data_IF_445505644804
#
_entry.id   IF_445505644804
#
_cell.length_a   1.000
_cell.length_b   1.000
_cell.length_c   1.000
_cell.angle_alpha   90.00
_cell.angle_beta   90.00
_cell.angle_gamma   90.00
#
_symmetry.space_group_name_H-M   'P 1'
#
loop_
_entity.id
_entity.type
_entity.pdbx_description
1 polymer ?
#
# COMPACT_ATOMS: atom_id res chain seq x y z
N UNK A 1 -8.48 3.16 -31.51
CA UNK A 1 -7.82 2.50 -30.69
C UNK A 1 -6.75 1.56 -31.78
N UNK A 2 -5.77 1.14 -31.19
CA UNK A 2 -4.55 0.80 -32.42
C UNK A 2 -4.46 -1.07 -32.56
N UNK A 3 -5.97 -1.48 -32.26
CA UNK A 3 -5.90 -2.28 -32.42
C UNK A 3 -6.71 -3.44 -33.80
N UNK A 4 -7.35 -2.37 -34.33
CA UNK A 4 -8.13 -2.94 -35.78
C UNK A 4 -7.67 -1.28 -36.87
N UNK A 5 -7.38 -2.13 -37.53
CA UNK A 5 -7.38 -1.42 -39.17
C UNK A 5 -8.95 -1.72 -39.92
N UNK A 6 -9.73 -0.69 -40.24
CA UNK A 6 -10.32 -0.08 -40.95
C UNK A 6 -10.32 -0.11 -42.48
N UNK A 7 -10.91 -0.63 -43.59
CA UNK A 7 -10.91 -0.37 -45.07
C UNK A 7 -12.00 0.30 -45.68
N UNK A 8 -12.53 1.12 -46.04
CA UNK A 8 -14.30 1.03 -46.69
C UNK A 8 -14.18 -0.05 -47.80
N UNK A 9 -15.22 -0.67 -47.52
CA UNK A 9 -15.63 -1.55 -48.43
C UNK A 9 -14.69 -3.08 -48.43
N UNK A 10 -13.61 -2.85 -47.27
CA UNK A 10 -12.62 -4.24 -47.49
C UNK A 10 -13.50 -4.78 -46.00
N UNK A 11 -13.65 -4.16 -44.96
CA UNK A 11 -14.29 -4.69 -43.37
C UNK A 11 -12.98 -4.30 -42.31
N UNK A 12 -13.20 -4.60 -41.33
CA UNK A 12 -12.43 -4.86 -40.15
C UNK A 12 -11.38 -5.93 -39.96
N UNK A 13 -9.94 -5.56 -39.80
CA UNK A 13 -8.45 -6.63 -39.56
C UNK A 13 -8.02 -6.18 -38.35
N UNK A 14 -8.33 -6.97 -37.66
CA UNK A 14 -7.39 -6.61 -36.21
C UNK A 14 -6.05 -6.94 -36.56
N UNK A 15 -5.17 -6.06 -35.89
CA UNK A 15 -3.96 -5.88 -35.81
C UNK A 15 -3.36 -6.67 -34.85
N UNK A 16 -2.01 -7.31 -35.63
CA UNK A 16 -1.14 -7.96 -34.87
C UNK A 16 -1.29 -7.44 -33.74
N UNK A 17 -1.33 -7.93 -32.39
CA UNK A 17 -0.84 -7.44 -31.13
C UNK A 17 0.69 -7.50 -31.35
N UNK A 18 0.97 -6.10 -31.89
CA UNK A 18 2.52 -5.81 -31.58
C UNK A 18 3.11 -6.32 -30.21
N UNK A 19 4.59 -7.18 -30.28
CA UNK A 19 4.66 -7.05 -28.79
C UNK A 19 4.75 -5.85 -28.44
N UNK A 20 3.83 -5.29 -27.09
CA UNK A 20 4.42 -4.47 -26.48
C UNK A 20 5.79 -4.82 -25.58
N UNK A 21 6.35 -3.99 -25.88
CA UNK A 21 7.64 -3.70 -24.96
C UNK A 21 7.60 -3.83 -23.69
N UNK A 22 6.91 -4.78 -23.00
CA UNK A 22 6.87 -4.75 -21.36
C UNK A 22 7.89 -4.00 -20.86
N UNK A 23 8.70 -3.11 -21.30
CA UNK A 23 9.74 -2.28 -20.56
C UNK A 23 8.84 -1.48 -19.81
N UNK A 24 9.02 -1.82 -18.57
CA UNK A 24 8.14 -0.26 -17.65
C UNK A 24 9.49 0.85 -18.15
N UNK A 25 8.77 2.26 -18.30
CA UNK A 25 9.50 3.02 -18.58
C UNK A 25 10.33 3.25 -17.71
N UNK A 26 11.89 3.22 -18.81
CA UNK A 26 13.17 3.44 -17.99
C UNK A 26 12.72 5.09 -17.41
N UNK A 27 12.65 5.49 -15.74
CA UNK A 27 12.76 6.78 -15.49
C UNK A 27 14.40 7.27 -15.57
N UNK A 28 14.79 8.67 -16.54
CA UNK A 28 15.55 8.96 -16.76
C UNK A 28 16.21 9.31 -15.47
N UNK A 29 17.84 9.62 -15.13
CA UNK A 29 18.14 9.32 -13.81
C UNK A 29 18.28 11.33 -13.46
N UNK A 30 17.51 12.38 -14.33
CA UNK A 30 16.97 13.05 -13.68
C UNK A 30 15.88 13.46 -13.39
N UNK A 31 14.81 12.39 -13.34
CA UNK A 31 13.08 12.36 -13.33
C UNK A 31 13.20 11.84 -11.95
N UNK A 32 12.24 12.87 -11.25
CA UNK A 32 11.90 12.40 -10.18
C UNK A 32 10.27 11.32 -10.07
N UNK A 33 10.95 10.43 -9.32
CA UNK A 33 10.03 9.00 -9.34
C UNK A 33 9.01 9.14 -8.14
N UNK A 34 8.19 9.45 -7.87
CA UNK A 34 6.53 9.58 -6.70
C UNK A 34 5.80 8.10 -7.03
N UNK A 35 6.36 7.32 -8.02
CA UNK A 35 5.21 6.35 -8.38
C UNK A 35 5.41 5.49 -6.74
N UNK A 36 6.44 5.26 -6.89
CA UNK A 36 6.69 4.56 -5.55
C UNK A 36 7.09 5.40 -3.79
N UNK A 37 5.98 4.96 -3.21
CA UNK A 37 5.72 5.95 -1.97
C UNK A 37 6.53 5.11 -0.62
N UNK A 38 8.00 5.08 -0.86
CA UNK A 38 8.95 4.27 0.06
C UNK A 38 10.16 5.21 0.19
N UNK A 39 10.51 5.52 1.33
CA UNK A 39 11.62 6.26 1.52
C UNK A 39 12.84 5.61 1.28
N UNK A 40 13.76 6.43 1.44
CA UNK A 40 15.11 6.11 1.43
C UNK A 40 15.47 5.25 2.53
N UNK A 41 16.84 4.08 2.63
CA UNK A 41 17.38 3.48 3.45
C UNK A 41 17.57 4.05 4.87
N UNK A 42 17.07 4.17 5.89
CA UNK A 42 17.19 4.42 7.16
C UNK A 42 18.90 4.32 7.19
N UNK A 43 19.03 5.23 7.59
CA UNK A 43 20.81 6.03 7.69
C UNK A 43 21.60 4.69 8.32
N UNK A 44 21.56 4.21 9.57
CA UNK A 44 21.92 3.13 9.81
C UNK A 44 22.03 1.76 9.31
N UNK A 45 21.31 1.88 8.11
CA UNK A 45 21.27 0.23 7.78
C UNK A 45 22.37 -0.64 7.04
N UNK A 46 23.50 0.52 6.59
CA UNK A 46 24.89 -0.22 6.11
C UNK A 46 25.32 -1.02 6.89
N UNK A 47 25.90 0.32 8.32
CA UNK A 47 26.29 -1.00 9.88
C UNK A 47 25.85 -1.67 10.07
N UNK A 48 24.58 -1.68 10.24
CA UNK A 48 23.85 -3.37 10.64
C UNK A 48 24.19 -4.51 9.68
N UNK A 49 24.10 -4.15 8.25
CA UNK A 49 24.42 -5.43 6.98
C UNK A 49 25.76 -5.47 7.30
N UNK A 50 27.06 -4.67 7.60
CA UNK A 50 27.95 -4.85 7.89
C UNK A 50 28.48 -5.60 9.24
N UNK A 51 27.84 -5.39 9.94
CA UNK A 51 27.36 -6.52 11.34
C UNK A 51 27.07 -7.50 11.22
N UNK A 52 25.80 -7.67 10.41
CA UNK A 52 25.36 -8.80 10.30
C UNK A 52 26.22 -9.81 9.03
N UNK A 53 26.68 -9.20 8.18
CA UNK A 53 27.98 -9.91 7.16
C UNK A 53 29.27 -11.24 7.83
N UNK A 54 29.12 -10.45 9.27
CA UNK A 54 30.65 -10.83 10.11
C UNK A 54 30.39 -12.45 10.24
N UNK A 55 28.57 -12.85 10.91
CA UNK A 55 28.40 -14.00 11.03
C UNK A 55 27.75 -15.08 9.81
N UNK A 56 28.28 -14.45 8.66
CA UNK A 56 28.00 -15.09 6.97
C UNK A 56 28.39 -16.00 6.89
N UNK A 57 29.30 -16.63 7.65
CA UNK A 57 30.27 -18.41 7.52
C UNK A 57 28.84 -19.01 8.14
N UNK A 58 27.95 -19.09 9.27
CA UNK A 58 27.20 -19.67 10.08
C UNK A 58 25.99 -20.26 9.22
N UNK A 59 25.77 -19.15 8.26
CA UNK A 59 24.65 -18.89 7.51
C UNK A 59 25.01 -19.98 6.42
N UNK A 60 25.68 -19.45 5.52
CA UNK A 60 26.33 -20.52 4.36
C UNK A 60 26.47 -22.00 4.73
N UNK A 61 26.85 -22.28 6.13
CA UNK A 61 27.15 -23.68 6.09
C UNK A 61 25.59 -24.62 5.98
N UNK A 62 24.72 -23.67 6.02
CA UNK A 62 23.07 -24.69 5.74
C UNK A 62 22.62 -24.69 4.33
N UNK A 63 21.66 -25.89 4.13
CA UNK A 63 21.23 -25.30 3.08
C UNK A 63 20.85 -24.12 2.54
N UNK A 64 20.17 -22.92 3.55
CA UNK A 64 19.62 -22.04 2.73
C UNK A 64 17.57 -21.86 2.74
N UNK A 65 17.23 -22.78 2.49
CA UNK A 65 16.05 -22.93 2.27
C UNK A 65 15.20 -23.30 4.04
N UNK A 66 14.58 -22.36 4.34
CA UNK A 66 13.33 -22.13 5.75
C UNK A 66 12.01 -21.48 5.24
N UNK A 67 11.25 -22.05 4.91
CA UNK A 67 9.39 -21.75 4.27
C UNK A 67 8.72 -21.00 5.85
N UNK A 68 9.20 -21.05 6.64
CA UNK A 68 8.77 -20.09 7.91
C UNK A 68 9.40 -19.24 8.32
N UNK A 69 11.32 -19.13 8.00
CA UNK A 69 11.93 -18.44 8.66
C UNK A 69 12.66 -18.58 9.59
N UNK A 70 13.99 -18.23 9.90
CA UNK A 70 14.61 -17.52 11.00
C UNK A 70 14.20 -17.77 12.15
N UNK A 71 14.16 -19.00 13.18
CA UNK A 71 13.14 -18.81 15.06
C UNK A 71 14.11 -17.65 15.06
N UNK A 72 15.18 -17.15 14.94
CA UNK A 72 15.53 -16.39 15.89
C UNK A 72 15.21 -14.70 15.30
N UNK A 73 14.33 -14.35 13.78
CA UNK A 73 13.73 -13.56 13.34
C UNK A 73 11.75 -13.24 14.30
N UNK A 74 11.73 -14.95 13.71
CA UNK A 74 10.27 -15.22 14.23
C UNK A 74 9.92 -14.70 16.02
N UNK A 75 11.19 -15.23 17.05
CA UNK A 75 11.37 -14.60 18.22
C UNK A 75 11.34 -13.02 18.41
N UNK A 76 12.29 -12.70 17.71
CA UNK A 76 11.76 -10.97 17.93
C UNK A 76 10.83 -10.36 17.36
N UNK A 77 10.14 -11.34 16.22
CA UNK A 77 8.87 -9.97 16.06
C UNK A 77 7.52 -10.41 16.98
N UNK A 78 7.59 -12.04 17.16
CA UNK A 78 6.80 -12.31 18.59
C UNK A 78 6.73 -11.47 19.80
N UNK A 79 8.27 -11.48 20.33
CA UNK A 79 8.58 -10.16 21.38
C UNK A 79 7.89 -9.15 20.95
N UNK A 80 8.52 -8.27 19.86
CA UNK A 80 7.80 -7.10 19.65
C UNK A 80 6.10 -6.79 19.28
N UNK A 81 5.72 -7.68 18.56
CA UNK A 81 3.89 -7.95 19.29
C UNK A 81 3.58 -8.04 20.75
N UNK A 82 4.37 -8.64 21.54
CA UNK A 82 3.76 -8.95 22.59
C UNK A 82 3.96 -7.87 23.68
N UNK A 83 5.65 -7.00 23.25
CA UNK A 83 5.46 -5.23 24.10
C UNK A 83 4.52 -4.24 23.49
N UNK A 84 3.99 -4.50 22.60
CA UNK A 84 2.83 -3.97 21.98
C UNK A 84 1.52 -4.32 22.75
N UNK A 85 1.23 -5.25 23.61
CA UNK A 85 0.25 -5.65 23.99
C UNK A 85 -0.80 -6.85 23.84
N UNK A 86 0.36 -7.19 22.28
CA UNK A 86 -0.58 -8.60 21.75
C UNK A 86 0.70 -9.93 21.63
N UNK A 87 0.36 -10.46 22.88
CA UNK A 87 0.80 -12.01 23.06
C UNK A 87 0.68 -12.80 21.63
N UNK A 88 2.12 -12.76 21.30
CA UNK A 88 2.71 -13.93 20.29
C UNK A 88 3.37 -14.42 20.80
N UNK A 89 3.12 -15.59 19.97
CA UNK A 89 4.74 -16.31 20.07
C UNK A 89 5.12 -17.11 18.68
N UNK A 90 6.52 -17.47 18.61
CA UNK A 90 7.09 -17.71 17.11
C UNK A 90 6.44 -18.46 16.22
N UNK A 91 5.83 -19.55 16.89
CA UNK A 91 4.83 -20.18 15.64
C UNK A 91 3.49 -19.55 14.95
N UNK A 92 3.13 -18.22 15.63
CA UNK A 92 1.94 -17.62 14.87
C UNK A 92 3.17 -16.95 13.44
N UNK A 93 4.35 -16.90 13.46
CA UNK A 93 5.00 -15.84 12.40
C UNK A 93 5.40 -16.83 11.25
N UNK A 94 4.99 -16.49 10.63
CA UNK A 94 5.93 -16.61 8.92
C UNK A 94 6.74 -15.63 8.08
N UNK A 95 7.77 -15.48 8.28
CA UNK A 95 8.49 -14.50 7.80
C UNK A 95 8.34 -14.79 6.05
N UNK A 96 8.44 -13.19 5.59
CA UNK A 96 7.57 -13.01 4.18
C UNK A 96 8.78 -12.48 3.17
N UNK A 97 8.76 -12.49 1.96
CA UNK A 97 9.80 -11.64 0.76
C UNK A 97 9.22 -10.29 0.65
N UNK A 98 8.66 -9.47 2.13
CA UNK A 98 8.07 -8.62 2.16
C UNK A 98 6.51 -8.74 1.77
N UNK A 99 5.50 -7.32 2.70
CA UNK A 99 4.18 -7.66 2.72
C UNK A 99 3.86 -7.67 1.46
N UNK A 100 4.04 -7.38 0.09
CA UNK A 100 2.85 -8.21 -1.03
C UNK A 100 3.48 -9.44 -1.16
N UNK A 101 4.49 -10.26 -0.90
CA UNK A 101 4.70 -11.81 -0.88
C UNK A 101 3.84 -12.58 0.32
N UNK A 102 3.52 -11.70 1.35
CA UNK A 102 2.34 -12.32 2.68
C UNK A 102 1.20 -11.83 1.79
N UNK A 103 0.60 -11.07 1.51
CA UNK A 103 -0.86 -10.68 0.59
C UNK A 103 -1.07 -11.41 -0.39
N UNK A 104 -0.28 -11.59 -1.40
CA UNK A 104 -0.28 -12.82 -2.15
C UNK A 104 -0.63 -13.90 -1.34
N UNK A 105 0.27 -14.73 -0.44
CA UNK A 105 0.47 -16.02 -0.27
C UNK A 105 -1.03 -16.39 0.58
N UNK A 106 -1.61 -14.73 1.64
CA UNK A 106 -3.22 -14.84 2.13
C UNK A 106 -4.21 -14.70 1.38
N UNK A 107 -3.72 -14.40 -0.02
CA UNK A 107 -5.06 -14.47 -1.07
C UNK A 107 -4.68 -16.02 -1.44
N UNK A 108 -4.15 -16.27 -2.10
CA UNK A 108 -3.67 -18.06 -2.41
C UNK A 108 -4.71 -18.83 -1.30
N UNK A 109 -4.09 -18.61 -0.55
CA UNK A 109 -4.73 -19.91 0.81
C UNK A 109 -5.95 -19.49 1.56
N UNK A 110 -6.63 -18.30 1.90
CA UNK A 110 -7.33 -17.86 2.11
C UNK A 110 -8.74 -17.97 1.05
N UNK A 111 -8.45 -17.93 -0.05
CA UNK A 111 -9.47 -17.78 -0.67
C UNK A 111 -9.51 -18.97 -2.05
N UNK A 112 -10.75 -18.78 -2.49
CA UNK A 112 -11.32 -19.44 -3.42
C UNK A 112 -11.62 -19.04 -5.19
N UNK A 113 -11.70 -19.52 -6.13
CA UNK A 113 -12.12 -18.79 -6.79
C UNK A 113 -13.78 -18.29 -6.96
N UNK A 114 -14.62 -17.41 -6.75
CA UNK A 114 -16.01 -17.11 -6.63
C UNK A 114 -16.01 -16.44 -4.98
N UNK A 115 -14.95 -16.69 -4.37
CA UNK A 115 -15.01 -15.78 -3.15
C UNK A 115 -15.22 -14.29 -3.42
N UNK A 116 -15.92 -13.58 -2.20
CA UNK A 116 -15.61 -12.12 -1.93
C UNK A 116 -14.83 -12.10 -0.76
N UNK A 117 -14.05 -10.53 -1.39
CA UNK A 117 -13.01 -10.27 -0.35
C UNK A 117 -13.58 -8.60 -0.22
N UNK A 118 -13.50 -8.23 0.81
CA UNK A 118 -14.21 -6.66 1.38
C UNK A 118 -12.48 -6.22 1.14
N UNK A 119 -12.86 -4.75 0.44
CA UNK A 119 -11.53 -4.11 0.44
C UNK A 119 -11.88 -2.67 0.58
N UNK A 120 -10.87 -1.86 1.58
CA UNK A 120 -11.10 -0.32 1.01
C UNK A 120 -11.11 -0.12 -0.42
N UNK A 121 -11.99 1.55 -0.60
CA UNK A 121 -11.63 2.68 -1.99
C UNK A 121 -12.02 3.60 -1.25
N UNK A 122 -10.42 4.11 -1.43
CA UNK A 122 -9.28 3.60 -2.77
C UNK A 122 -8.34 2.87 -1.37
N UNK A 123 -7.64 2.36 -2.17
CA UNK A 123 -6.61 1.32 -1.31
C UNK A 123 -5.40 1.19 -2.06
N UNK A 124 -4.77 0.36 -1.50
CA UNK A 124 -3.18 -0.47 -2.24
C UNK A 124 -3.88 -0.81 -3.80
N UNK A 125 -3.55 -0.49 -4.26
CA UNK A 125 -3.47 -1.26 -5.76
C UNK A 125 -2.79 -3.06 -5.95
N UNK A 126 -2.15 -3.21 -5.54
CA UNK A 126 -1.26 -4.38 -5.73
C UNK A 126 -2.45 -5.13 -4.60
N UNK A 127 -2.35 -5.29 -3.50
CA UNK A 127 -3.82 -5.89 -2.62
C UNK A 127 -4.44 -6.16 -3.61
N UNK A 128 -5.51 -5.18 -3.93
CA UNK A 128 -6.53 -5.77 -4.78
C UNK A 128 -6.66 -6.77 -6.10
N UNK A 129 -5.01 -6.14 -6.62
CA UNK A 129 -4.46 -7.21 -8.06
C UNK A 129 -4.51 -8.45 -7.38
N UNK A 130 -3.75 -8.90 -6.21
CA UNK A 130 -3.32 -10.03 -5.57
C UNK A 130 -4.68 -10.75 -5.13
N UNK A 131 -5.64 -10.50 -4.70
CA UNK A 131 -7.29 -10.82 -4.36
C UNK A 131 -7.73 -11.47 -5.48
N UNK A 132 -7.69 -10.20 -6.80
CA UNK A 132 -8.20 -10.75 -8.15
C UNK A 132 -8.03 -11.83 -8.91
N UNK A 133 -6.84 -12.14 -8.29
CA UNK A 133 -5.35 -13.17 -9.06
C UNK A 133 -5.55 -13.99 -8.36
N UNK A 134 -6.27 -14.39 -6.53
CA UNK A 134 -6.81 -15.49 -6.55
C UNK A 134 -8.01 -16.06 -6.63
N UNK A 135 -8.79 -14.92 -7.37
CA UNK A 135 -9.76 -15.40 -8.03
C UNK A 135 -11.22 -14.68 -7.02
N UNK A 136 -10.98 -13.76 -5.94
CA UNK A 136 -11.77 -12.91 -5.70
C UNK A 136 -12.43 -12.37 -6.07
N UNK A 137 -13.98 -11.90 -5.94
CA UNK A 137 -14.77 -10.64 -6.45
C UNK A 137 -14.79 -10.05 -5.06
N UNK A 138 -14.01 -8.68 -5.61
CA UNK A 138 -13.53 -7.75 -4.74
C UNK A 138 -15.14 -6.57 -4.21
N UNK A 139 -15.75 -5.99 -2.78
CA UNK A 139 -16.46 -5.64 -2.71
C UNK A 139 -15.94 -4.49 -1.66
N UNK A 140 -15.86 -3.41 -2.10
CA UNK A 140 -15.73 -1.85 -1.84
C UNK A 140 -16.25 -1.64 -0.60
N UNK A 141 -15.45 -1.14 0.35
CA UNK A 141 -15.86 -0.41 1.59
C UNK A 141 -15.21 1.07 1.53
N UNK A 142 -15.67 1.98 1.33
CA UNK A 142 -15.32 3.42 0.98
C UNK A 142 -14.46 4.13 2.33
N UNK A 143 -13.75 5.13 1.71
CA UNK A 143 -13.17 5.67 2.95
C UNK A 143 -12.75 6.87 2.37
N UNK A 144 -13.41 7.82 2.81
CA UNK A 144 -12.79 9.28 2.64
C UNK A 144 -11.52 10.17 3.74
N UNK A 145 -11.12 11.18 3.12
CA UNK A 145 -10.33 11.92 3.82
C UNK A 145 -10.81 12.59 5.01
N UNK A 146 -11.86 13.35 5.08
CA UNK A 146 -12.96 13.80 5.65
C UNK A 146 -13.58 12.88 6.63
N UNK A 147 -14.28 11.85 6.19
CA UNK A 147 -15.50 11.40 6.70
C UNK A 147 -14.85 9.82 7.55
N UNK A 148 -13.87 9.26 7.54
CA UNK A 148 -12.92 8.44 7.49
C UNK A 148 -14.02 6.72 6.33
N UNK A 149 -13.72 5.51 7.00
CA UNK A 149 -14.72 4.87 6.67
C UNK A 149 -16.57 4.99 6.79
N UNK A 150 -16.99 4.55 5.79
CA UNK A 150 -18.39 4.81 5.66
C UNK A 150 -18.77 3.29 6.09
N UNK A 151 -19.15 3.14 7.81
CA UNK A 151 -19.37 2.37 8.15
C UNK A 151 -20.71 1.68 7.85
N UNK A 152 -21.72 2.28 7.82
CA UNK A 152 -23.07 1.33 7.52
C UNK A 152 -22.98 1.01 6.12
N UNK A 153 -22.38 1.40 4.96
CA UNK A 153 -21.46 0.57 3.82
C UNK A 153 -20.83 -0.86 4.26
N UNK A 154 -19.88 -0.40 5.28
CA UNK A 154 -19.13 -1.73 6.08
C UNK A 154 -20.28 -2.84 6.49
N UNK A 155 -20.83 -2.54 7.00
CA UNK A 155 -21.58 -3.59 8.07
C UNK A 155 -23.03 -4.21 6.76
N UNK A 156 -22.92 -2.91 5.82
CA UNK A 156 -23.96 -4.08 5.05
C UNK A 156 -23.43 -4.74 3.80
N UNK A 157 -22.25 -4.68 3.32
CA UNK A 157 -20.93 -5.44 3.33
C UNK A 157 -20.84 -6.98 4.03
N UNK A 158 -20.22 -6.46 4.73
CA UNK A 158 -20.58 -7.76 5.59
C UNK A 158 -21.69 -9.24 5.75
N UNK A 159 -22.58 -8.14 5.88
CA UNK A 159 -23.87 -8.55 6.22
C UNK A 159 -24.45 -9.38 4.94
N UNK A 160 -24.20 -8.72 3.65
CA UNK A 160 -25.27 -8.97 2.82
C UNK A 160 -24.03 -10.27 1.60
N UNK A 161 -22.94 -9.84 1.76
CA UNK A 161 -21.95 -10.39 0.74
C UNK A 161 -21.16 -11.60 1.24
N UNK A 162 -21.17 -11.72 2.87
CA UNK A 162 -20.52 -12.66 3.11
C UNK A 162 -19.01 -13.03 2.89
N UNK A 163 -18.37 -11.94 2.68
CA UNK A 163 -16.65 -12.14 2.45
C UNK A 163 -15.91 -12.91 3.03
N UNK A 164 -15.22 -14.01 2.58
CA UNK A 164 -14.38 -15.00 3.32
C UNK A 164 -12.73 -14.17 3.83
N UNK A 165 -12.52 -12.50 3.35
CA UNK A 165 -11.66 -11.83 4.58
C UNK A 165 -12.11 -10.64 3.96
N UNK A 166 -11.92 -9.48 4.54
CA UNK A 166 -11.63 -8.05 4.35
C UNK A 166 -10.39 -7.80 4.64
N UNK A 167 -9.47 -7.06 3.97
CA UNK A 167 -8.52 -6.56 3.23
C UNK A 167 -8.12 -5.04 4.36
N UNK A 168 -7.65 -4.35 5.07
CA UNK A 168 -7.98 -3.26 5.53
C UNK A 168 -6.63 -2.40 5.89
N UNK A 169 -6.15 -1.41 5.61
CA UNK A 169 -5.26 -0.42 6.58
C UNK A 169 -5.55 0.72 7.34
N UNK A 170 -5.89 0.00 8.99
CA UNK A 170 -6.47 0.82 9.49
C UNK A 170 -5.76 1.64 10.51
N UNK A 171 -4.47 1.90 9.88
CA UNK A 171 -3.68 2.98 10.64
C UNK A 171 -2.89 3.69 9.36
N UNK A 172 -3.02 4.86 9.42
CA UNK A 172 -2.34 5.50 7.82
C UNK A 172 -2.43 5.21 6.39
N UNK A 173 -3.58 4.93 6.73
CA UNK A 173 -4.32 4.11 5.22
C UNK A 173 -3.56 4.72 3.90
N UNK A 174 -3.48 3.79 3.01
CA UNK A 174 -2.73 4.25 1.84
C UNK A 174 -3.97 3.85 0.44
N UNK A 175 -4.75 5.04 0.29
CA UNK A 175 -3.47 6.51 -0.44
C UNK A 175 -4.20 7.44 1.23
N UNK A 176 -5.24 7.85 1.61
CA UNK A 176 -6.27 8.63 2.52
C UNK A 176 -5.27 9.12 3.25
N UNK A 177 -4.06 8.36 3.99
CA UNK A 177 -3.07 8.55 5.04
C UNK A 177 -4.11 8.50 6.72
N UNK A 178 -5.29 8.55 6.82
CA UNK A 178 -6.60 8.22 7.60
C UNK A 178 -6.31 7.22 8.87
N UNK A 179 -6.58 7.59 10.02
CA UNK A 179 -6.25 5.91 10.90
C UNK A 179 -7.73 5.92 11.45
N UNK A 180 -8.33 4.87 11.64
CA UNK A 180 -9.14 4.45 12.20
C UNK A 180 -9.45 4.51 13.71
N UNK A 181 -10.60 5.41 13.68
CA UNK A 181 -10.96 5.21 15.62
C UNK A 181 -10.96 3.97 16.46
N UNK A 182 -11.07 4.16 17.42
CA UNK A 182 -11.46 2.73 18.11
C UNK A 182 -13.14 2.35 18.20
N UNK A 183 -13.77 3.39 17.84
CA UNK A 183 -15.68 2.96 17.46
C UNK A 183 -15.25 1.95 15.98
N UNK A 184 -14.82 3.11 14.91
CA UNK A 184 -14.88 2.69 13.40
C UNK A 184 -14.68 1.10 13.67
N UNK A 185 -13.15 0.86 14.35
CA UNK A 185 -12.45 -0.76 14.56
C UNK A 185 -13.72 -1.31 14.80
N UNK A 186 -14.61 -1.38 15.75
CA UNK A 186 -15.07 -1.87 16.96
C UNK A 186 -16.71 -2.48 15.65
N UNK A 187 -16.95 -1.21 15.16
CA UNK A 187 -18.63 -1.38 14.43
C UNK A 187 -17.84 -2.61 13.64
N UNK A 188 -16.69 -2.15 12.38
CA UNK A 188 -15.98 -3.08 11.51
C UNK A 188 -16.18 -4.46 12.07
N UNK A 189 -15.35 -4.60 13.24
CA UNK A 189 -14.59 -5.77 13.76
C UNK A 189 -16.16 -7.01 14.34
N UNK A 190 -17.07 -6.02 14.65
CA UNK A 190 -18.36 -7.06 14.78
C UNK A 190 -19.19 -7.31 13.86
N UNK A 191 -18.98 -6.65 12.47
CA UNK A 191 -19.72 -6.90 11.22
C UNK A 191 -18.65 -8.57 10.99
N UNK A 192 -17.94 -7.87 10.72
CA UNK A 192 -16.48 -8.99 9.67
C UNK A 192 -16.99 -10.39 10.67
N UNK A 193 -17.14 -10.63 11.94
CA UNK A 193 -17.39 -11.55 13.14
C UNK A 193 -18.87 -12.00 12.94
N UNK A 194 -20.05 -11.22 13.02
CA UNK A 194 -21.38 -12.04 12.26
C UNK A 194 -21.24 -12.50 10.67
N UNK A 195 -20.38 -12.29 10.19
CA UNK A 195 -19.90 -13.31 8.55
C UNK A 195 -19.20 -13.84 8.52
N UNK A 196 -18.18 -14.44 9.75
CA UNK A 196 -17.54 -15.18 9.93
C UNK A 196 -15.72 -14.92 8.83
N UNK A 197 -15.73 -13.51 8.71
CA UNK A 197 -15.06 -13.01 8.23
C UNK A 197 -13.37 -12.91 8.69
N UNK A 198 -12.47 -12.77 7.64
CA UNK A 198 -10.96 -12.67 8.48
C UNK A 198 -10.57 -11.83 8.15
N UNK A 199 -10.55 -11.11 9.03
CA UNK A 199 -9.75 -9.46 9.18
C UNK A 199 -8.02 -9.98 8.67
N UNK A 200 -7.44 -9.25 7.40
CA UNK A 200 -6.30 -8.98 6.74
C UNK A 200 -5.74 -7.77 6.77
N UNK A 201 -4.92 -7.38 8.48
CA UNK A 201 -4.52 -6.22 8.79
C UNK A 201 -3.44 -5.91 8.18
N UNK A 202 -3.12 -4.66 7.48
CA UNK A 202 -1.96 -4.54 6.43
C UNK A 202 -1.13 -3.08 8.09
N UNK A 203 -0.39 -3.59 8.32
CA UNK A 203 0.43 -2.89 9.55
C UNK A 203 1.68 -2.43 8.85
N UNK A 204 1.91 -1.87 7.00
CA UNK A 204 3.04 -1.31 6.57
C UNK A 204 3.44 0.02 6.68
N UNK A 205 2.30 0.36 6.98
CA UNK A 205 2.53 2.37 7.29
C UNK A 205 1.91 2.66 9.03
N UNK A 206 1.36 1.45 9.80
CA UNK A 206 0.85 1.57 10.82
C UNK A 206 1.95 2.28 12.27
N UNK A 207 3.29 2.45 11.85
CA UNK A 207 4.41 2.48 12.72
C UNK A 207 4.93 3.64 12.62
N UNK A 208 4.12 4.18 11.34
CA UNK A 208 4.86 5.54 10.56
C UNK A 208 4.26 7.10 11.25
N UNK A 209 3.95 7.15 12.03
CA UNK A 209 3.61 8.53 13.69
C UNK A 209 4.00 9.33 12.90
N UNK A 210 3.94 10.51 13.20
CA UNK A 210 4.94 11.65 12.32
C UNK A 210 4.69 12.59 13.82
N UNK A 211 3.42 12.65 13.91
CA UNK A 211 2.80 14.53 15.28
C UNK A 211 2.84 13.66 16.73
N UNK A 212 3.10 12.43 16.77
CA UNK A 212 2.18 11.62 17.85
C UNK A 212 3.29 10.28 17.88
N UNK A 213 2.68 9.62 19.05
CA UNK A 213 3.49 8.39 19.48
C UNK A 213 3.22 7.44 18.82
N UNK A 214 3.74 6.71 18.01
CA UNK A 214 3.00 5.61 17.41
C UNK A 214 2.28 4.71 18.13
N UNK A 215 0.98 4.50 17.93
CA UNK A 215 -0.23 3.72 18.70
C UNK A 215 0.17 2.89 19.44
N UNK A 216 0.15 2.78 20.76
CA UNK A 216 0.71 1.80 21.41
C UNK A 216 -0.04 0.19 21.59
N UNK A 217 -1.81 0.43 21.05
CA UNK A 217 -2.71 -0.29 20.86
C UNK A 217 -2.67 -0.96 19.11
N UNK A 218 -2.70 -2.04 19.05
CA UNK A 218 -2.81 -2.64 17.99
C UNK A 218 -4.36 -2.82 17.52
N UNK A 219 -4.70 -2.20 16.39
CA UNK A 219 -6.02 -2.33 15.67
C UNK A 219 -6.98 -3.80 15.72
N UNK A 220 -8.00 -3.73 15.88
CA UNK A 220 -8.62 -4.85 16.15
C UNK A 220 -8.11 -5.70 17.07
N UNK A 221 -9.26 -6.77 17.59
CA UNK A 221 -8.62 -7.52 18.79
C UNK A 221 -8.33 -8.47 17.92
N UNK A 222 -7.66 -9.74 18.78
CA UNK A 222 -7.10 -10.51 17.82
C UNK A 222 -7.59 -12.06 17.08
N UNK A 223 -9.39 -11.66 17.61
CA UNK A 223 -9.94 -12.75 17.13
C UNK A 223 -10.38 -12.72 15.53
N UNK A 224 -9.94 -13.97 14.89
CA UNK A 224 -9.94 -13.67 13.41
C UNK A 224 -9.49 -12.56 12.53
N UNK A 225 -7.77 -12.21 13.00
CA UNK A 225 -7.43 -11.24 12.66
C UNK A 225 -6.05 -11.62 12.08
N UNK A 226 -5.66 -11.81 10.94
CA UNK A 226 -4.45 -11.98 10.55
C UNK A 226 -3.58 -10.34 9.85
N UNK A 227 -2.34 -10.24 10.73
CA UNK A 227 -1.36 -8.82 10.50
C UNK A 227 -0.32 -9.77 9.27
N UNK A 228 -0.61 -8.47 8.84
CA UNK A 228 0.74 -8.36 7.72
C UNK A 228 1.97 -7.07 7.91
N UNK A 229 3.03 -7.92 8.39
CA UNK A 229 4.25 -6.78 8.86
C UNK A 229 5.12 -6.45 7.92
N UNK A 230 5.56 -5.35 8.02
CA UNK A 230 7.13 -5.15 6.85
C UNK A 230 7.82 -4.50 7.68
N UNK A 231 9.63 -4.81 7.08
CA UNK A 231 10.21 -3.26 7.43
C UNK A 231 10.72 -2.48 6.37
N UNK A 232 10.04 -2.60 4.88
CA UNK A 232 10.00 -1.85 3.46
C UNK A 232 9.14 -0.68 3.72
N UNK A 233 9.24 -0.01 4.68
CA UNK A 233 8.45 0.90 4.87
C UNK A 233 9.26 2.37 6.29
N UNK A 234 9.52 1.12 6.81
CA UNK A 234 10.31 1.59 8.58
C UNK A 234 11.65 1.94 8.12
N UNK A 235 12.87 0.77 7.66
CA UNK A 235 14.11 0.70 7.18
C UNK A 235 14.14 1.02 5.75
N UNK A 236 13.85 -0.05 5.16
CA UNK A 236 14.09 0.33 3.67
C UNK A 236 13.28 -0.77 2.63
N UNK A 237 12.65 -0.55 1.46
CA UNK A 237 11.90 -0.97 0.36
C UNK A 237 12.54 -2.38 0.20
N UNK A 238 13.87 -2.52 -0.37
CA UNK A 238 15.23 -2.68 -1.28
C UNK A 238 15.25 -4.32 0.17
N UNK A 239 15.31 -4.68 1.43
CA UNK A 239 15.75 -5.08 2.12
C UNK A 239 14.65 -6.50 2.02
N UNK A 240 13.40 -6.41 1.81
CA UNK A 240 12.60 -7.28 1.03
C UNK A 240 11.72 -8.36 2.38
N UNK A 241 11.93 -7.85 3.30
CA UNK A 241 11.83 -8.80 4.65
C UNK A 241 9.59 -7.96 5.11
N UNK A 242 9.60 -8.93 4.91
CA UNK A 242 7.89 -9.10 5.88
C UNK A 242 7.58 -10.07 6.72
N UNK A 243 6.54 -10.24 7.40
CA UNK A 243 6.06 -11.41 7.66
C UNK A 243 4.47 -11.50 7.79
N UNK A 244 3.37 -12.52 8.24
CA UNK A 244 2.51 -12.70 8.81
C UNK A 244 2.26 -13.21 9.88
N UNK A 245 1.42 -12.63 10.52
CA UNK A 245 1.16 -12.66 12.28
C UNK A 245 0.18 -13.31 12.04
N UNK A 246 -0.42 -14.55 12.49
CA UNK A 246 -1.80 -15.14 12.27
C UNK A 246 -2.25 -16.49 13.63
N UNK A 247 -2.73 -16.97 13.78
CA UNK A 247 -3.32 -18.04 14.60
C UNK A 247 -2.76 -18.93 14.33
N UNK A 248 -2.25 -20.41 15.09
CA UNK A 248 -1.41 -21.23 14.55
C UNK A 248 -2.17 -21.62 13.23
N UNK A 249 -3.49 -22.14 13.09
CA UNK A 249 -4.30 -22.70 12.27
C UNK A 249 -4.04 -22.41 10.85
N UNK A 250 -3.95 -20.71 11.14
CA UNK A 250 -4.13 -20.10 9.77
C UNK A 250 -2.61 -20.22 9.08
N UNK A 251 -1.84 -20.10 10.21
CA UNK A 251 0.09 -19.97 10.01
C UNK A 251 0.31 -21.34 9.49
N UNK A 252 -0.22 -22.09 9.91
CA UNK A 252 -0.13 -24.01 9.41
C UNK A 252 -0.57 -24.05 7.90
N UNK A 253 -1.71 -23.50 7.37
CA UNK A 253 -2.24 -23.07 6.38
C UNK A 253 -1.19 -22.76 4.67
N UNK A 254 -0.91 -21.27 5.47
CA UNK A 254 -0.26 -20.26 4.80
C UNK A 254 1.41 -21.50 4.68
N UNK A 255 1.70 -21.68 5.37
CA UNK A 255 3.18 -22.76 5.12
C UNK A 255 2.87 -23.65 4.81
N UNK A 256 2.22 -24.57 4.29
CA UNK A 256 1.82 -25.63 3.51
C UNK A 256 1.17 -25.31 1.85
N UNK A 257 0.84 -23.83 1.86
CA UNK A 257 0.93 -23.38 0.56
C UNK A 257 1.92 -22.78 -0.16
N UNK A 258 2.94 -22.24 0.76
CA UNK A 258 3.59 -21.53 0.44
C UNK A 258 4.91 -22.06 -0.69
N UNK A 259 5.10 -23.50 -0.40
CA UNK A 259 6.37 -23.90 -1.39
C UNK A 259 5.72 -24.21 -3.24
N UNK A 260 4.38 -23.75 -2.95
CA UNK A 260 3.87 -23.41 -4.51
C UNK A 260 4.74 -22.56 -5.27
N UNK A 261 4.80 -21.59 -4.35
CA UNK A 261 5.09 -20.17 -4.88
C UNK A 261 6.40 -19.70 -4.33
N UNK A 262 7.29 -19.62 -3.21
CA UNK A 262 8.63 -19.41 -3.04
C UNK A 262 9.05 -20.89 -2.19
N UNK A 263 9.96 -20.63 -1.70
CA UNK A 263 11.19 -21.54 -0.96
C UNK A 263 11.47 -21.38 0.45
N UNK A 264 11.33 -19.97 0.70
CA UNK A 264 11.37 -19.21 1.71
C UNK A 264 12.18 -17.40 1.49
N UNK A 265 12.34 -16.82 2.38
CA UNK A 265 12.85 -15.60 2.49
C UNK A 265 14.43 -15.91 2.78
N UNK A 266 15.31 -14.66 1.49
CA UNK A 266 17.06 -14.75 1.92
C UNK A 266 17.46 -14.72 3.22
N UNK A 267 17.76 -15.52 3.57
CA UNK A 267 18.61 -15.66 5.00
C UNK A 267 19.34 -15.01 5.97
N UNK A 268 19.90 -14.09 5.12
CA UNK A 268 21.43 -12.72 5.62
C UNK A 268 20.54 -11.93 5.79
N UNK A 269 19.08 -11.28 4.72
CA UNK A 269 18.50 -10.08 4.66
C UNK A 269 17.31 -10.41 6.42
N UNK A 270 17.45 -11.81 6.71
CA UNK A 270 16.56 -12.21 7.96
C UNK A 270 17.08 -11.97 8.76
N UNK A 271 18.93 -12.25 9.06
CA UNK A 271 19.72 -11.85 10.39
C UNK A 271 19.95 -10.66 10.14
N UNK A 272 20.39 -9.60 9.34
CA UNK A 272 19.74 -8.13 9.45
C UNK A 272 18.31 -7.64 10.11
N UNK A 273 17.47 -8.09 9.51
CA UNK A 273 16.11 -7.93 10.63
C UNK A 273 15.98 -8.19 11.72
N UNK A 274 17.01 -8.91 12.59
CA UNK A 274 17.06 -9.55 13.64
C UNK A 274 17.53 -8.29 14.33
N UNK A 275 19.07 -7.82 14.02
CA UNK A 275 19.53 -6.70 14.22
C UNK A 275 18.62 -5.41 14.08
N UNK A 276 17.79 -4.90 13.11
CA UNK A 276 16.74 -3.76 12.83
C UNK A 276 15.73 -3.76 13.85
N UNK A 277 15.46 -5.24 14.52
CA UNK A 277 13.59 -5.04 15.45
C UNK A 277 14.82 -4.53 16.28
N UNK A 278 15.52 -4.98 16.85
CA UNK A 278 16.06 -4.39 18.32
C UNK A 278 16.32 -2.86 17.96
N UNK A 279 16.59 -2.54 17.27
CA UNK A 279 16.87 -1.06 17.08
C UNK A 279 15.35 -0.20 16.65
N UNK A 280 14.37 -0.72 16.47
CA UNK A 280 13.04 -0.24 15.94
C UNK A 280 12.98 0.88 16.75
N UNK A 281 12.65 1.22 17.68
CA UNK A 281 12.51 2.41 18.34
C UNK A 281 13.33 3.71 17.89
N UNK A 282 14.50 3.65 17.61
CA UNK A 282 15.50 4.56 17.21
C UNK A 282 14.95 4.96 15.72
N UNK A 283 15.30 3.97 15.39
CA UNK A 283 14.83 3.85 13.44
C UNK A 283 13.29 4.99 13.34
N UNK A 284 12.60 4.43 14.08
CA UNK A 284 11.09 5.23 14.12
C UNK A 284 10.92 6.66 14.45
N UNK A 285 11.53 6.99 15.41
CA UNK A 285 11.93 8.29 15.96
C UNK A 285 12.77 9.60 14.71
N UNK A 286 13.83 8.75 14.28
CA UNK A 286 14.66 9.31 12.73
C UNK A 286 13.72 9.19 11.78
N UNK A 287 12.99 8.34 11.72
CA UNK A 287 12.40 7.65 10.39
C UNK A 287 10.97 9.06 10.20
N UNK A 288 10.50 9.14 11.91
CA UNK A 288 9.22 10.56 11.77
C UNK A 288 9.93 12.14 11.52
N UNK A 289 11.32 12.41 11.50
CA UNK A 289 11.84 13.34 11.71
C UNK A 289 11.91 13.51 9.54
N UNK A 290 12.23 12.79 9.50
CA UNK A 290 12.39 12.72 7.91
C UNK A 290 11.34 12.93 7.09
N UNK A 291 10.19 12.00 7.63
CA UNK A 291 8.59 12.09 7.02
C UNK A 291 8.05 13.40 7.06
N UNK A 292 8.29 14.31 8.10
CA UNK A 292 7.45 15.21 8.53
C UNK A 292 8.57 16.43 7.90
N UNK A 293 9.94 16.35 7.88
CA UNK A 293 10.57 17.27 6.58
C UNK A 293 9.62 17.38 5.32
N UNK A 294 9.62 16.14 4.59
CA UNK A 294 9.07 15.83 2.99
C UNK A 294 7.47 16.22 3.35
N UNK A 295 6.53 16.01 4.68
CA UNK A 295 5.63 16.48 4.24
C UNK A 295 4.94 17.75 4.29
N UNK A 296 6.41 18.27 5.29
CA UNK A 296 5.78 19.73 5.19
C UNK A 296 6.08 20.59 4.56
N UNK A 297 7.02 20.38 3.78
CA UNK A 297 8.29 20.57 2.54
C UNK A 297 6.72 20.66 1.67
N UNK A 298 6.46 19.14 1.51
CA UNK A 298 5.22 18.96 0.14
C UNK A 298 3.64 19.98 0.54
N UNK A 299 2.94 20.14 1.63
CA UNK A 299 2.09 20.81 2.38
C UNK A 299 2.17 21.58 1.68
N UNK A 300 3.48 22.75 2.18
CA UNK A 300 3.32 24.31 2.14
C UNK A 300 4.04 24.31 0.80
N UNK A 301 4.11 23.88 -0.35
CA UNK A 301 4.37 23.92 -1.67
C UNK A 301 3.02 24.06 -2.90
N UNK A 302 2.15 22.78 -2.25
CA UNK A 302 0.77 22.64 -2.52
C UNK A 302 -0.10 23.70 -2.52
N UNK A 303 0.14 24.41 -1.04
CA UNK A 303 -0.86 25.49 -0.75
C UNK A 303 -0.74 26.57 -1.39
N UNK A 304 0.94 26.89 -1.61
CA UNK A 304 1.36 27.88 -2.19
C UNK A 304 1.12 28.31 -3.71
N UNK A 305 1.34 27.26 -4.04
CA UNK A 305 1.41 26.72 -5.77
C UNK A 305 -0.09 26.43 -6.77
N UNK A 306 -0.67 25.57 -5.90
CA UNK A 306 -2.09 25.23 -6.24
C UNK A 306 -2.95 25.45 -5.07
N UNK A 307 -3.67 26.74 -4.75
CA UNK A 307 -4.45 27.10 -3.76
C UNK A 307 -5.52 26.52 -3.97
N UNK A 308 -6.28 26.52 -4.76
CA UNK A 308 -7.64 25.34 -5.37
C UNK A 308 -7.66 24.28 -5.06
N UNK A 309 -7.05 23.18 -4.67
CA UNK A 309 -6.58 22.26 -4.62
C UNK A 309 -6.51 21.92 -2.78
N UNK A 310 -7.51 20.79 -2.52
CA UNK A 310 -7.40 20.10 -1.26
C UNK A 310 -6.40 20.03 -1.03
N UNK A 311 -5.31 20.21 0.10
CA UNK A 311 -4.53 19.38 0.36
C UNK A 311 -5.08 18.80 1.95
N UNK A 312 -4.93 16.93 2.23
CA UNK A 312 -5.33 16.75 3.72
C UNK A 312 -3.93 17.24 4.29
N UNK A 313 -4.32 16.94 5.93
CA UNK A 313 -3.90 16.82 6.91
C UNK A 313 -3.44 15.56 7.22
N UNK A 314 -2.82 14.92 7.35
CA UNK A 314 -2.08 13.75 7.99
C UNK A 314 -0.71 13.78 8.63
N UNK A 315 -1.20 12.98 9.97
CA UNK A 315 -0.70 13.28 11.09
C UNK A 315 0.14 11.72 11.36
N UNK A 316 0.80 11.47 10.16
CA UNK A 316 1.59 9.66 10.03
C UNK A 316 1.19 9.19 8.39
N UNK A 317 1.86 8.20 8.17
CA UNK A 317 2.04 7.60 6.55
C UNK A 317 3.30 7.76 6.04
N UNK A 318 2.77 7.63 4.42
CA UNK A 318 4.06 8.39 3.48
C UNK A 318 3.60 8.92 2.19
N UNK A 319 2.01 8.63 2.33
CA UNK A 319 1.64 10.28 1.05
C UNK A 319 0.36 11.06 1.34
N UNK A 320 0.26 12.02 0.75
CA UNK A 320 -0.82 12.82 0.75
C UNK A 320 -2.08 12.35 -0.40
N UNK A 321 -3.17 12.09 0.02
CA UNK A 321 -4.48 11.89 -0.93
C UNK A 321 -5.06 13.04 -1.64
N UNK A 322 -4.66 13.77 -2.48
CA UNK A 322 -5.03 15.84 -2.70
C UNK A 322 -5.76 15.90 -3.57
N UNK A 323 -6.98 16.49 -3.33
CA UNK A 323 -8.42 16.45 -4.35
C UNK A 323 -7.98 18.11 -5.41
N UNK A 324 -8.23 17.35 -6.73
CA UNK A 324 -7.83 18.58 -7.46
C UNK A 324 -8.97 19.48 -7.47
N UNK A 325 -9.36 20.72 -8.00
CA UNK A 325 -10.15 21.26 -8.32
C UNK A 325 -11.20 21.20 -9.97
N UNK A 326 -10.66 19.66 -10.65
CA UNK A 326 -10.98 19.25 -11.79
C UNK A 326 -10.68 17.49 -11.69
N UNK A 327 -12.08 16.71 -12.66
CA UNK A 327 -11.26 15.61 -12.49
C UNK A 327 -10.36 14.86 -13.97
N UNK A 328 -9.26 15.34 -13.30
CA UNK A 328 -8.22 15.23 -14.61
C UNK A 328 -7.21 14.37 -13.99
N UNK A 329 -7.01 13.59 -12.86
CA UNK A 329 -5.34 13.09 -12.81
C UNK A 329 -4.87 12.26 -13.66
N UNK A 330 -5.59 11.51 -14.23
CA UNK A 330 -4.99 10.72 -15.71
C UNK A 330 -4.33 11.53 -16.26
N UNK A 331 -5.03 13.14 -17.17
CA UNK A 331 -4.59 13.71 -17.86
C UNK A 331 -3.23 14.11 -17.80
N UNK A 332 -3.30 14.69 -16.00
CA UNK A 332 -2.25 15.45 -15.33
C UNK A 332 -1.03 14.81 -15.11
N UNK A 333 -1.23 12.96 -15.02
CA UNK A 333 -0.06 12.58 -14.66
C UNK A 333 0.79 12.16 -15.83
N UNK A 334 -0.05 12.00 -16.82
CA UNK A 334 0.74 12.07 -18.44
C UNK A 334 1.12 13.39 -18.87
N UNK A 335 1.31 14.37 -18.64
CA UNK A 335 1.18 15.44 -18.92
C UNK A 335 2.91 15.87 -17.61
N UNK A 336 2.62 15.44 -16.57
CA UNK A 336 3.58 15.86 -15.51
C UNK A 336 5.14 14.69 -16.37
N UNK A 337 4.70 13.71 -16.63
CA UNK A 337 5.44 12.63 -16.87
C UNK A 337 6.74 12.87 -18.19
N UNK A 338 5.82 14.03 -19.35
CA UNK A 338 6.32 14.77 -20.22
C UNK A 338 7.55 15.36 -19.71
N UNK A 339 7.49 15.97 -18.51
CA UNK A 339 8.09 17.25 -17.36
C UNK A 339 9.38 16.08 -16.75
N UNK A 340 9.18 15.38 -16.64
CA UNK A 340 10.22 13.76 -16.15
C UNK A 340 9.53 14.02 -14.99
N UNK A 341 8.77 14.10 -14.32
CA UNK A 341 7.57 13.75 -13.39
C UNK A 341 6.92 12.77 -13.22
N UNK A 342 6.90 11.61 -12.65
CA UNK A 342 6.41 10.27 -12.65
C UNK A 342 5.37 9.81 -10.98
N UNK A 343 3.96 9.67 -11.58
CA UNK A 343 2.90 9.70 -9.89
C UNK A 343 1.84 8.74 -10.90
N UNK A 344 1.35 8.67 -9.65
CA UNK A 344 0.17 7.84 -9.99
C UNK A 344 -1.18 8.37 -9.67
N UNK A 345 -1.94 8.38 -10.68
CA UNK A 345 -3.20 9.17 -10.79
C UNK A 345 -4.18 8.26 -9.90
N UNK A 346 -5.36 8.81 -10.05
CA UNK A 346 -6.73 8.30 -8.44
C UNK A 346 -7.43 7.48 -8.78
N UNK A 347 -7.42 6.87 -10.51
CA UNK A 347 -8.10 5.82 -10.93
C UNK A 347 -7.17 4.50 -10.64
N UNK A 348 -5.59 4.59 -10.08
CA UNK A 348 -4.97 3.57 -10.05
C UNK A 348 -4.95 3.29 -8.78
N UNK A 349 -5.96 3.57 -7.78
CA UNK A 349 -6.12 3.25 -6.00
C UNK A 349 -7.64 3.11 -6.41
N UNK A 350 -8.19 2.90 -7.39
CA UNK A 350 -9.67 2.29 -6.74
C UNK A 350 -9.96 1.10 -7.63
N UNK A 351 -10.64 -0.03 -6.90
CA UNK A 351 -10.82 -1.25 -7.32
C UNK A 351 -11.78 -1.29 -7.94
N UNK A 352 -13.01 -0.12 -8.44
CA UNK A 352 -13.94 -0.07 -9.22
C UNK A 352 -13.93 1.54 -10.04
N UNK A 353 -12.64 1.86 -10.71
CA UNK A 353 -12.61 3.28 -11.08
C UNK A 353 -13.06 4.38 -10.22
N UNK A 354 -13.03 5.48 -10.99
CA UNK A 354 -13.25 6.66 -10.62
C UNK A 354 -12.27 7.54 -9.85
N UNK A 355 -12.23 8.20 -8.70
CA UNK A 355 -11.42 9.44 -8.21
C UNK A 355 -10.27 10.09 -9.10
N UNK A 356 -10.97 10.58 -10.21
CA UNK A 356 -10.25 11.33 -11.39
C UNK A 356 -10.34 12.53 -10.59
N UNK A 357 -10.59 12.84 -9.46
CA UNK A 357 -10.67 14.35 -8.76
C UNK A 357 -9.44 14.42 -8.00
N UNK A 358 -8.54 13.29 -7.78
CA UNK A 358 -7.58 12.78 -6.45
C UNK A 358 -6.21 12.47 -7.31
N UNK A 359 -4.96 12.86 -6.47
CA UNK A 359 -4.08 12.42 -6.73
C UNK A 359 -2.86 12.39 -5.26
N UNK A 360 -2.68 10.93 -5.32
CA UNK A 360 -1.32 10.72 -4.78
C UNK A 360 -0.02 11.01 -4.63
N UNK A 361 0.18 11.97 -3.65
CA UNK A 361 1.80 12.80 -3.88
C UNK A 361 2.68 12.10 -2.60
N UNK A 362 3.32 10.70 -2.95
CA UNK A 362 4.51 10.53 -1.26
C UNK A 362 4.99 11.86 -1.22
N UNK A 363 5.28 12.02 0.22
CA UNK A 363 6.20 12.70 1.02
C UNK A 363 7.40 12.12 1.57
N UNK A 364 8.13 10.81 0.57
CA UNK A 364 9.75 10.12 1.39
C UNK A 364 10.01 10.62 0.67
N UNK A 365 10.19 11.15 -0.62
CA UNK A 365 11.60 11.95 -1.56
C UNK A 365 12.21 13.60 -0.29
N UNK A 366 13.46 13.49 -0.97
CA UNK A 366 13.88 14.80 -0.35
C UNK A 366 13.16 16.00 -0.38
N UNK A 367 13.05 16.98 0.31
CA UNK A 367 12.36 18.09 0.42
C UNK A 367 12.56 19.11 -0.74
N UNK A 368 13.29 19.00 -1.18
CA UNK A 368 13.89 19.78 -2.80
C UNK A 368 13.00 19.34 -3.73
N UNK A 369 12.95 17.99 -3.58
CA UNK A 369 12.38 17.13 -4.91
C UNK A 369 10.62 17.27 -4.76
N UNK A 370 10.71 17.19 -3.59
CA UNK A 370 9.03 17.53 -3.65
C UNK A 370 8.36 18.81 -4.04
N UNK A 371 9.35 20.02 -3.73
CA UNK A 371 9.46 21.40 -4.44
C UNK A 371 9.00 21.74 -5.73
N UNK A 372 10.37 21.11 -6.22
CA UNK A 372 10.61 20.86 -7.31
C UNK A 372 9.30 20.07 -8.19
N UNK A 373 9.06 18.71 -7.78
CA UNK A 373 7.63 18.33 -8.20
C UNK A 373 5.70 19.14 -8.05
N UNK A 374 5.96 20.07 -7.67
CA UNK A 374 5.24 20.93 -7.28
C UNK A 374 4.86 21.84 -7.80
N UNK A 375 6.34 21.94 -8.47
CA UNK A 375 6.55 23.40 -9.39
C UNK A 375 5.75 22.67 -10.96
N UNK A 376 6.28 22.13 -10.96
CA UNK A 376 5.75 20.82 -12.37
C UNK A 376 4.43 20.90 -12.52
N UNK A 377 4.22 20.33 -11.72
CA UNK A 377 2.35 20.27 -11.44
C UNK A 377 2.08 21.24 -11.49
N UNK A 378 2.27 22.51 -11.31
CA UNK A 378 1.77 24.38 -11.11
C UNK A 378 1.70 24.69 -12.83
N UNK A 379 2.84 23.94 -13.26
CA UNK A 379 3.03 24.75 -14.64
C UNK A 379 2.17 23.92 -15.70
N UNK A 380 1.83 22.62 -15.59
CA UNK A 380 1.27 21.85 -16.32
C UNK A 380 -0.10 21.86 -16.06
N UNK A 381 -0.87 21.84 -14.73
CA UNK A 381 -2.39 21.92 -14.72
C UNK A 381 -2.62 22.93 -15.48
N UNK A 382 -2.65 23.92 -15.62
CA UNK A 382 -3.51 25.38 -16.56
C UNK A 382 -3.56 24.42 -18.02
N UNK A 383 -2.88 24.09 -18.45
CA UNK A 383 -2.64 23.20 -19.74
C UNK A 383 -3.46 22.41 -19.70
N UNK A 384 -3.45 20.82 -18.75
CA UNK A 384 -4.44 19.88 -19.15
C UNK A 384 -5.91 20.38 -19.00
N UNK A 385 -5.97 21.41 -17.91
CA UNK A 385 -7.67 21.55 -17.73
C UNK A 385 -8.01 22.44 -19.10
N UNK A 386 -7.27 23.59 -19.98
CA UNK A 386 -7.42 23.72 -21.41
C UNK A 386 -8.04 23.16 -21.95
N UNK A 387 -7.13 21.82 -22.03
CA UNK A 387 -7.28 20.62 -22.84
C UNK A 387 -8.53 19.65 -23.10
N UNK A 388 -8.43 19.68 -21.83
CA UNK A 388 -9.73 19.17 -21.44
C UNK A 388 -11.03 19.39 -22.44
N UNK A 389 -11.95 18.53 -23.06
CA UNK A 389 -13.07 18.55 -23.30
C UNK A 389 -13.95 19.56 -22.56
N UNK A 390 -14.54 20.83 -23.04
CA UNK A 390 -15.64 21.44 -22.13
C UNK A 390 -16.84 20.42 -22.33
N UNK A 391 -17.33 19.94 -20.98
CA UNK A 391 -18.11 19.13 -20.57
C UNK A 391 -19.55 19.69 -21.80
N UNK A 392 -19.99 18.86 -22.37
CA UNK A 392 -21.08 19.67 -23.10
C UNK A 392 -22.47 19.77 -22.01
N UNK A 393 -22.62 20.78 -21.22
CA UNK A 393 -23.56 20.97 -21.04
C UNK A 393 -24.86 20.59 -21.31
N UNK A 394 -25.48 18.91 -21.38
CA UNK A 394 -26.70 19.38 -21.72
C UNK A 394 -27.71 19.68 -21.25
N UNK A 395 -28.40 20.34 -21.83
CA UNK A 395 -29.70 20.93 -21.66
C UNK A 395 -30.54 19.99 -20.68
N UNK A 396 -30.78 20.99 -19.44
CA UNK A 396 -31.71 19.98 -18.33
C UNK A 396 -33.40 20.02 -19.28
N UNK A 397 -33.12 18.96 -20.37
CA UNK A 397 -35.24 18.82 -20.61
C UNK A 397 -35.30 17.97 -19.91
N UNK A 398 -36.79 19.02 -19.61
CA UNK A 398 -37.55 18.53 -18.53
C UNK A 398 -37.94 16.63 -19.04
N UNK A 399 -37.34 15.73 -18.21
CA UNK A 399 -38.58 14.71 -18.70
C UNK A 399 -40.04 15.02 -17.63
N UNK A 400 -41.39 14.92 -19.33
CA UNK A 400 -42.38 15.28 -18.48
C UNK A 400 -43.19 13.84 -18.46
#
# INVERSE_FOLDING_TARGET
>A
SGHISSVRGSGSVTLPLGRRESGAPRVAADDIDLVQASPAAWPGLAGVMSDAAQDVAALVSRAGYDIVGSAALRAAIADRYTQRGLSTTPEQIVVTTGAQSAIHLLATTLLHRGDRAAIETPTYPHAAEALRRAGARLVSIPVTTDDGWDLDRAVQVFARTGPSIAYLMPHFQNPTGRSMTPEEQEVIHAAARSSNSVIVVDETTGELAIDHPVPSALAFPDDRVVRVGSLGKTVWGGLRIGWIRADREIAAEVIAGRSANELGTPEFEQAVAVRLIGEMSAILVQRATLLREGRDALTSALIDRLPRWRVPTVTGGVCLWVELDAPLSSGLVLAARQRGLHLSAGPRFSPDGGHERHLRIPFTAPPDQLRRAVEILAAVWPEVRTAAPRGIVEPTEALV
#
